data_IF_421619006242
#
_entry.id   IF_421619006242
#
_cell.length_a   1.000
_cell.length_b   1.000
_cell.length_c   1.000
_cell.angle_alpha   90.00
_cell.angle_beta   90.00
_cell.angle_gamma   90.00
#
_symmetry.space_group_name_H-M   'P 1'
#
loop_
_entity.id
_entity.type
_entity.pdbx_description
1 polymer ?
#
# COMPACT_ATOMS: atom_id res chain seq x y z
N UNK A 1 37.55 28.94 -0.26
CA UNK A 1 36.93 28.10 -0.88
C UNK A 1 35.99 27.06 -0.84
N UNK A 2 37.33 26.48 0.28
CA UNK A 2 36.67 24.97 1.12
C UNK A 2 36.00 25.03 2.16
N UNK A 3 36.22 26.08 3.33
CA UNK A 3 35.42 26.77 4.23
C UNK A 3 34.19 27.44 3.79
N UNK A 4 34.19 27.92 2.70
CA UNK A 4 32.44 28.67 2.28
C UNK A 4 31.56 27.92 1.85
N UNK A 5 32.56 26.52 1.24
CA UNK A 5 31.71 24.89 0.81
C UNK A 5 31.47 24.23 2.70
N UNK A 6 32.03 23.85 3.33
CA UNK A 6 32.03 23.36 4.43
C UNK A 6 30.57 24.35 5.54
N UNK A 7 30.69 25.57 5.33
CA UNK A 7 29.78 26.53 6.44
C UNK A 7 28.50 26.56 5.66
N UNK A 8 28.32 26.57 4.15
CA UNK A 8 27.05 26.44 3.23
C UNK A 8 26.47 24.61 3.51
N UNK A 9 27.64 23.17 3.37
CA UNK A 9 27.12 22.28 3.54
C UNK A 9 26.23 21.81 5.23
N UNK A 10 27.44 22.30 6.14
CA UNK A 10 26.57 22.32 7.66
C UNK A 10 25.39 22.92 7.53
N UNK A 11 25.37 24.32 7.23
CA UNK A 11 24.31 24.94 7.73
C UNK A 11 22.47 24.41 6.39
N UNK A 12 22.51 24.30 5.49
CA UNK A 12 21.51 24.30 4.43
C UNK A 12 21.36 22.69 4.62
N UNK A 13 22.68 21.65 4.78
CA UNK A 13 22.02 20.22 4.66
C UNK A 13 20.39 19.81 5.49
N UNK A 14 20.80 20.53 6.68
CA UNK A 14 19.64 20.20 7.74
C UNK A 14 18.38 20.53 7.74
N UNK A 15 18.49 21.76 7.03
CA UNK A 15 17.06 22.89 6.78
C UNK A 15 16.79 21.95 5.70
N UNK A 16 17.19 21.14 4.61
CA UNK A 16 16.36 20.64 3.29
C UNK A 16 16.02 19.22 4.21
N UNK A 17 16.92 17.98 4.88
CA UNK A 17 16.07 16.96 5.65
C UNK A 17 15.36 17.51 6.28
N UNK A 18 15.22 18.39 7.46
CA UNK A 18 13.92 18.27 8.22
C UNK A 18 12.56 18.72 7.28
N UNK A 19 12.91 19.63 5.95
CA UNK A 19 11.82 20.20 5.34
C UNK A 19 11.06 18.47 4.49
N UNK A 20 12.07 17.86 4.00
CA UNK A 20 11.48 16.57 3.44
C UNK A 20 10.81 15.57 4.29
N UNK A 21 11.45 15.29 5.74
CA UNK A 21 10.67 14.98 6.94
C UNK A 21 9.37 15.22 7.43
N UNK A 22 9.71 16.66 6.98
CA UNK A 22 8.37 17.43 7.18
C UNK A 22 7.11 17.28 6.55
N UNK A 23 7.96 17.21 4.88
CA UNK A 23 6.29 16.96 4.25
C UNK A 23 6.23 15.47 4.42
N UNK A 24 7.42 14.49 4.22
CA UNK A 24 6.40 13.30 4.51
C UNK A 24 5.59 13.25 5.56
N UNK A 25 5.68 13.60 6.95
CA UNK A 25 4.47 13.30 7.78
C UNK A 25 3.31 14.36 7.66
N UNK A 26 3.67 15.20 6.94
CA UNK A 26 2.42 15.93 6.65
C UNK A 26 1.14 15.22 5.39
N UNK A 27 2.46 14.58 4.23
CA UNK A 27 1.52 13.65 3.25
C UNK A 27 1.04 12.30 4.94
N UNK A 28 1.31 11.30 5.65
CA UNK A 28 0.53 10.30 5.87
C UNK A 28 -0.23 11.13 6.72
N UNK A 29 0.42 12.03 7.23
CA UNK A 29 -1.47 12.55 8.68
C UNK A 29 -2.89 12.96 7.68
N UNK A 30 -2.17 13.74 6.73
CA UNK A 30 -3.01 13.98 5.61
C UNK A 30 -3.96 12.79 5.15
N UNK A 31 -3.07 11.93 4.46
CA UNK A 31 -4.04 10.76 3.80
C UNK A 31 -4.46 9.76 4.95
N UNK A 32 -4.26 9.89 6.03
CA UNK A 32 -4.58 9.06 7.27
C UNK A 32 -6.20 9.50 7.08
N UNK A 33 -6.01 10.73 7.76
CA UNK A 33 -7.27 11.67 7.53
C UNK A 33 -8.43 11.34 7.09
N UNK A 34 -7.95 11.28 5.98
CA UNK A 34 -8.83 11.18 4.39
C UNK A 34 -9.38 9.21 4.48
N UNK A 35 -8.02 8.55 4.77
CA UNK A 35 -8.82 7.26 4.94
C UNK A 35 -9.67 6.91 5.69
N UNK A 36 -9.54 7.55 6.82
CA UNK A 36 -9.74 7.65 8.45
C UNK A 36 -11.66 8.06 7.49
N UNK A 37 -11.78 9.04 7.56
CA UNK A 37 -13.47 9.52 7.27
C UNK A 37 -13.52 8.98 6.30
N UNK A 38 -12.89 8.12 5.11
CA UNK A 38 -13.67 6.72 4.40
C UNK A 38 -14.04 5.45 5.18
N UNK A 39 -13.22 5.52 6.02
CA UNK A 39 -13.33 4.09 6.86
C UNK A 39 -15.11 4.39 8.00
N UNK A 40 -14.76 5.47 8.81
CA UNK A 40 -16.06 5.69 9.22
C UNK A 40 -17.38 5.79 8.54
N UNK A 41 -17.25 6.42 7.27
CA UNK A 41 -18.50 6.40 6.47
C UNK A 41 -18.74 5.39 5.58
N UNK A 42 -18.10 4.15 5.77
CA UNK A 42 -18.58 3.12 5.25
C UNK A 42 -19.15 1.80 6.35
N UNK A 43 -19.14 2.61 7.92
CA UNK A 43 -19.48 1.38 9.10
C UNK A 43 -18.46 0.73 9.38
N UNK A 44 -17.16 1.32 9.30
CA UNK A 44 -16.01 0.86 10.60
C UNK A 44 -15.68 -0.55 9.71
N UNK A 45 -15.68 -1.11 7.85
CA UNK A 45 -15.54 -2.24 7.78
C UNK A 45 -14.30 -1.99 6.94
N UNK A 46 -13.21 -2.19 7.68
CA UNK A 46 -11.64 -2.54 7.43
C UNK A 46 -11.45 -3.61 6.10
N UNK A 47 -12.22 -3.73 5.18
CA UNK A 47 -12.14 -4.77 4.28
C UNK A 47 -12.49 -3.63 2.51
N UNK A 48 -12.89 -2.58 2.89
CA UNK A 48 -13.16 -1.32 2.16
C UNK A 48 -11.94 -1.08 1.28
N UNK A 49 -11.39 -1.56 -0.10
CA UNK A 49 -10.21 -1.52 -0.72
C UNK A 49 -9.97 0.19 -0.78
N UNK A 50 -10.66 0.87 -1.03
CA UNK A 50 -10.62 3.06 -1.21
C UNK A 50 -9.74 3.02 0.59
N UNK A 51 -10.44 2.43 1.58
CA UNK A 51 -9.37 2.78 2.54
C UNK A 51 -7.76 2.62 2.54
N UNK A 52 -7.99 1.01 2.39
CA UNK A 52 -6.46 0.39 2.02
C UNK A 52 -5.63 1.46 1.26
N UNK A 53 -6.37 1.47 -0.41
CA UNK A 53 -5.52 1.84 -1.24
C UNK A 53 -5.18 3.73 -0.86
N UNK A 54 -6.00 4.40 -0.61
CA UNK A 54 -5.73 5.60 0.33
C UNK A 54 -4.60 6.05 1.08
N UNK A 55 -4.53 5.00 2.14
CA UNK A 55 -3.57 4.99 3.00
C UNK A 55 -2.30 4.27 2.94
N UNK A 56 -1.96 3.04 1.78
CA UNK A 56 -1.23 2.77 1.25
C UNK A 56 -0.11 3.87 0.28
N UNK A 57 -1.04 4.64 -0.71
CA UNK A 57 -0.49 5.82 -1.57
C UNK A 57 -0.11 6.71 -0.95
N UNK A 58 -0.84 7.08 0.33
CA UNK A 58 -0.02 8.08 1.50
C UNK A 58 1.47 7.64 2.38
N UNK A 59 1.13 6.15 2.48
CA UNK A 59 2.42 6.08 2.89
C UNK A 59 3.48 5.57 2.22
N UNK A 60 3.01 5.11 1.00
CA UNK A 60 4.31 4.95 -0.19
C UNK A 60 5.40 6.65 -0.75
N UNK A 61 4.01 7.62 -0.74
CA UNK A 61 4.65 8.92 -1.29
C UNK A 61 5.58 9.56 -0.14
N UNK A 62 4.69 9.63 0.86
CA UNK A 62 5.66 9.75 2.34
C UNK A 62 6.96 9.30 2.10
N UNK A 63 7.01 8.04 2.30
CA UNK A 63 8.55 7.15 2.57
C UNK A 63 9.25 7.59 1.28
N UNK A 64 9.08 8.37 -0.22
CA UNK A 64 10.34 8.48 -0.62
C UNK A 64 10.80 9.68 -0.64
N UNK A 65 9.98 10.89 0.30
CA UNK A 65 10.04 11.97 0.48
C UNK A 65 10.94 11.55 1.66
N UNK A 66 10.79 10.81 2.80
CA UNK A 66 11.78 10.30 3.82
C UNK A 66 12.95 9.28 3.12
N UNK A 67 13.26 8.95 2.15
CA UNK A 67 14.45 8.22 1.57
C UNK A 67 14.80 9.50 0.93
N UNK A 68 14.53 10.07 0.28
CA UNK A 68 15.36 11.67 0.08
C UNK A 68 15.89 12.25 0.95
N UNK A 69 15.10 12.36 1.98
CA UNK A 69 15.96 13.07 3.02
C UNK A 69 17.21 12.51 4.03
N UNK A 70 17.13 10.86 3.88
CA UNK A 70 17.53 9.75 3.92
C UNK A 70 19.06 10.09 3.56
N UNK A 71 18.83 9.98 1.97
CA UNK A 71 20.03 9.76 0.79
C UNK A 71 20.84 11.41 1.58
N UNK A 72 20.15 12.51 1.43
CA UNK A 72 20.75 13.73 1.50
C UNK A 72 21.46 13.70 2.37
N UNK A 73 21.17 13.33 4.04
CA UNK A 73 22.09 13.37 5.52
C UNK A 73 22.97 11.94 5.03
N UNK A 74 23.20 11.26 4.39
CA UNK A 74 24.22 10.31 3.63
C UNK A 74 25.06 11.08 2.68
N UNK A 75 24.80 11.70 1.94
CA UNK A 75 25.75 12.37 0.72
C UNK A 75 26.58 13.36 1.98
N UNK A 76 26.80 13.70 2.85
CA UNK A 76 26.89 14.93 3.74
C UNK A 76 27.61 14.24 4.94
N UNK A 77 26.98 13.73 5.49
CA UNK A 77 28.06 12.89 6.80
C UNK A 77 28.06 11.17 6.40
N UNK A 78 29.83 11.00 6.38
CA UNK A 78 30.49 10.06 6.14
C UNK A 78 30.74 9.02 6.93
N UNK A 79 29.40 8.72 7.68
CA UNK A 79 29.27 8.11 8.67
C UNK A 79 28.54 6.62 8.37
N UNK A 80 28.99 6.07 8.51
CA UNK A 80 28.87 4.58 7.61
C UNK A 80 28.16 3.51 8.56
N UNK A 81 27.45 3.60 9.85
CA UNK A 81 27.16 3.12 10.80
C UNK A 81 25.72 4.00 10.92
N UNK A 82 25.06 4.86 11.12
CA UNK A 82 23.89 5.67 10.95
C UNK A 82 23.17 5.61 9.86
N UNK A 83 24.01 5.47 8.51
CA UNK A 83 23.80 5.02 7.36
C UNK A 83 22.93 3.28 7.12
N UNK A 84 23.93 2.37 8.18
CA UNK A 84 22.98 0.87 8.34
C UNK A 84 22.12 1.20 9.21
N UNK A 85 21.67 1.56 10.24
CA UNK A 85 20.28 1.41 10.94
C UNK A 85 19.48 2.02 9.59
N UNK A 86 19.67 3.27 8.91
CA UNK A 86 18.89 3.90 7.91
C UNK A 86 18.06 2.39 7.30
N UNK A 87 18.85 2.59 6.67
CA UNK A 87 19.07 1.26 5.59
C UNK A 87 18.00 0.14 5.89
N UNK A 88 18.53 -0.48 7.21
CA UNK A 88 17.62 -1.10 7.67
C UNK A 88 16.09 -0.75 7.70
N UNK A 89 15.69 0.14 8.10
CA UNK A 89 14.57 0.38 8.00
C UNK A 89 14.11 0.57 7.11
N UNK A 90 14.51 1.19 6.16
CA UNK A 90 14.14 1.22 4.32
C UNK A 90 13.29 -0.17 4.28
N UNK A 91 14.60 -0.75 4.58
CA UNK A 91 14.17 -2.55 3.56
C UNK A 91 13.12 -3.24 4.04
N UNK A 92 13.20 -2.89 5.56
CA UNK A 92 11.72 -3.21 6.41
C UNK A 92 10.14 -2.38 6.01
N UNK A 93 10.50 -1.45 5.76
CA UNK A 93 9.43 -0.59 5.23
C UNK A 93 9.10 -1.32 3.81
N UNK A 94 9.71 -1.60 2.97
CA UNK A 94 10.15 -2.10 1.31
C UNK A 94 9.28 -3.58 1.83
N UNK A 95 9.85 -4.86 2.73
CA UNK A 95 9.10 -6.01 2.97
C UNK A 95 7.60 -5.71 3.04
N UNK A 96 7.43 -5.26 4.42
CA UNK A 96 6.25 -5.29 4.90
C UNK A 96 5.07 -4.61 3.97
N UNK A 97 5.11 -3.70 3.21
CA UNK A 97 4.44 -3.18 1.75
C UNK A 97 4.03 -4.47 0.63
N UNK A 98 5.29 -4.88 0.65
CA UNK A 98 5.37 -5.98 -0.29
C UNK A 98 4.28 -7.31 0.02
N UNK A 99 4.59 -7.43 1.52
CA UNK A 99 3.90 -8.38 2.24
C UNK A 99 2.54 -8.00 2.23
N UNK A 100 1.94 -6.91 2.81
CA UNK A 100 0.80 -6.64 2.78
C UNK A 100 0.03 -6.69 0.84
N UNK A 101 0.86 -6.14 0.19
CA UNK A 101 0.04 -6.36 -1.26
C UNK A 101 0.25 -7.77 -1.74
N UNK A 102 0.87 -8.56 -1.47
CA UNK A 102 0.41 -9.81 -1.72
C UNK A 102 -0.45 -10.36 -0.81
N UNK A 103 -0.45 -10.26 -0.06
CA UNK A 103 -2.13 -10.98 0.94
C UNK A 103 -2.94 -10.03 0.28
N UNK A 104 -3.15 -9.54 0.09
CA UNK A 104 -4.55 -8.18 -0.41
C UNK A 104 -4.72 -9.06 -1.78
N UNK A 105 -3.63 -9.13 -2.86
CA UNK A 105 -3.69 -9.99 -4.29
C UNK A 105 -4.15 -11.48 -4.40
N UNK A 106 -4.05 -12.58 -2.87
CA UNK A 106 -4.13 -13.57 -3.06
C UNK A 106 -5.67 -13.46 -2.79
N UNK A 107 -6.24 -12.69 -1.69
CA UNK A 107 -7.46 -12.38 -1.34
C UNK A 107 -8.33 -12.26 -2.61
N UNK A 108 -8.00 -11.12 -3.54
CA UNK A 108 -8.59 -11.14 -4.69
C UNK A 108 -8.81 -12.42 -5.46
N UNK A 109 -8.09 -13.11 -6.20
CA UNK A 109 -8.04 -14.04 -6.78
C UNK A 109 -8.45 -15.34 -5.80
N UNK A 110 -8.82 -15.37 -4.63
CA UNK A 110 -9.49 -16.91 -4.27
C UNK A 110 -11.11 -16.03 -4.33
N UNK A 111 -11.32 -15.29 -3.88
CA UNK A 111 -13.04 -14.50 -4.13
C UNK A 111 -13.46 -14.76 -5.53
N UNK A 112 -12.36 -14.26 -6.81
CA UNK A 112 -12.86 -14.69 -8.06
C UNK A 112 -13.14 -16.07 -8.16
N UNK A 113 -12.18 -17.35 -7.91
CA UNK A 113 -12.39 -18.61 -8.31
C UNK A 113 -13.83 -19.14 -7.34
N UNK A 114 -13.60 -18.70 -6.21
CA UNK A 114 -15.49 -19.06 -5.76
C UNK A 114 -16.15 -18.30 -6.35
N UNK A 115 -16.47 -17.06 -6.63
CA UNK A 115 -17.67 -16.59 -8.07
C UNK A 115 -17.53 -17.55 -8.94
N UNK A 116 -16.31 -17.99 -9.58
CA UNK A 116 -16.53 -18.61 -11.01
C UNK A 116 -17.02 -20.18 -11.10
N UNK A 117 -16.80 -20.94 -9.53
CA UNK A 117 -17.39 -22.34 -9.14
C UNK A 117 -18.78 -22.26 -9.09
N UNK A 118 -19.03 -21.18 -8.45
CA UNK A 118 -21.04 -20.90 -8.21
C UNK A 118 -21.80 -20.17 -9.15
N UNK A 119 -21.06 -19.92 -10.00
CA UNK A 119 -22.03 -19.97 -11.69
C UNK A 119 -21.86 -21.15 -12.39
N UNK A 120 -20.90 -21.29 -12.55
CA UNK A 120 -20.93 -22.92 -13.20
C UNK A 120 -21.74 -24.18 -12.41
N UNK A 121 -21.70 -23.93 -10.99
CA UNK A 121 -22.63 -25.15 -10.63
C UNK A 121 -24.01 -24.76 -10.76
N UNK A 122 -24.48 -23.01 -10.80
CA UNK A 122 -25.78 -22.81 -10.82
C UNK A 122 -26.73 -23.44 -12.55
N UNK A 123 -25.10 -22.61 -13.52
CA UNK A 123 -25.56 -22.99 -14.58
C UNK A 123 -25.57 -24.85 -15.47
N UNK A 124 -24.89 -25.86 -14.49
CA UNK A 124 -25.24 -26.89 -14.33
C UNK A 124 -26.58 -27.20 -13.58
N UNK A 125 -27.25 -26.85 -12.55
CA UNK A 125 -28.09 -27.29 -11.76
C UNK A 125 -29.42 -26.21 -13.21
N UNK A 126 -29.27 -25.36 -13.37
CA UNK A 126 -29.95 -25.02 -14.37
C UNK A 126 -30.38 -25.76 -15.74
N UNK A 127 -29.06 -26.12 -15.84
CA UNK A 127 -29.25 -27.26 -17.39
C UNK A 127 -29.90 -28.48 -16.93
N UNK A 128 -29.65 -29.04 -15.88
CA UNK A 128 -29.98 -30.57 -15.82
C UNK A 128 -31.40 -30.04 -15.28
N UNK A 129 -31.70 -29.29 -14.32
CA UNK A 129 -33.46 -28.74 -14.35
C UNK A 129 -34.34 -29.40 -15.20
N UNK A 130 -33.61 -28.33 -16.29
CA UNK A 130 -34.43 -28.70 -17.45
C UNK A 130 -34.70 -29.71 -18.67
N UNK A 131 -33.46 -30.15 -18.14
CA UNK A 131 -33.52 -31.68 -18.84
C UNK A 131 -34.33 -32.85 -18.10
N UNK A 132 -34.56 -32.59 -16.52
CA UNK A 132 -35.70 -33.33 -16.05
C UNK A 132 -36.94 -33.68 -16.49
N UNK A 133 -36.93 -32.03 -16.72
CA UNK A 133 -38.69 -31.42 -16.89
C UNK A 133 -38.74 -32.11 -18.91
N UNK A 134 -38.17 -32.04 -19.36
CA UNK A 134 -38.33 -32.57 -20.50
C UNK A 134 -38.20 -34.06 -21.20
N UNK A 135 -37.90 -34.38 -20.05
CA UNK A 135 -37.92 -36.19 -19.88
C UNK A 135 -39.55 -36.71 -19.34
N UNK A 136 -39.86 -35.47 -18.69
CA UNK A 136 -41.66 -36.13 -17.79
C UNK A 136 -42.68 -35.64 -19.18
N UNK A 137 -42.04 -34.58 -19.72
CA UNK A 137 -43.32 -34.63 -20.84
C UNK A 137 -43.47 -35.30 -22.19
N UNK A 138 -42.50 -36.32 -22.31
CA UNK A 138 -42.42 -37.24 -23.01
C UNK A 138 -42.93 -38.68 -22.97
N UNK A 139 -43.15 -38.95 -21.40
CA UNK A 139 -43.80 -40.08 -20.99
C UNK A 139 -45.55 -40.23 -20.54
N UNK A 140 -45.90 -39.16 -21.64
CA UNK A 140 -47.50 -39.20 -21.23
C UNK A 140 -48.44 -39.24 -22.71
#
# INVERSE_FOLDING_TARGET
MLAVLEYIEETLSPIVVHSLELIGILIIIYGSIKALTIFFKDGMNLSNSLVKITLGEALSLSLEFKLGAEIIKTVIVRDLNELIILGFVVVLRIVLTLLIHWEVKQAVLTGDLERSGNSIQKMETSYNGVKESDKETTNE
#
